data_IF_904104051953
#
_entry.id   IF_904104051953
#
_cell.length_a   1.000
_cell.length_b   1.000
_cell.length_c   1.000
_cell.angle_alpha   90.00
_cell.angle_beta   90.00
_cell.angle_gamma   90.00
#
_symmetry.space_group_name_H-M   'P 1'
#
loop_
_entity.id
_entity.type
_entity.pdbx_description
1 polymer ?
#
# COMPACT_ATOMS: atom_id res chain seq x y z
N UNK A 1 -9.32 -8.26 14.48
CA UNK A 1 -9.22 -9.28 13.25
C UNK A 1 -9.18 -9.11 12.10
N UNK A 2 -7.91 -8.69 10.95
CA UNK A 2 -7.96 -8.49 9.84
C UNK A 2 -8.82 -8.78 8.87
N UNK A 3 -10.01 -7.69 8.39
CA UNK A 3 -10.80 -7.68 7.33
C UNK A 3 -10.75 -7.39 6.40
N UNK A 4 -9.27 -7.33 5.53
CA UNK A 4 -8.91 -7.53 4.12
C UNK A 4 -7.54 -8.08 4.44
N UNK A 5 -6.94 -8.43 2.91
CA UNK A 5 -5.55 -8.81 2.79
C UNK A 5 -5.33 -8.18 1.45
N UNK A 6 -4.07 -7.78 0.96
CA UNK A 6 -3.41 -7.97 -0.17
C UNK A 6 -2.45 -8.25 -0.08
N UNK A 7 -1.70 -8.49 -1.45
CA UNK A 7 -0.51 -8.74 -1.86
C UNK A 7 0.38 -7.78 -1.95
N UNK A 8 1.38 -7.81 -1.69
CA UNK A 8 2.40 -6.68 -2.08
C UNK A 8 2.36 -6.04 -3.37
N UNK A 9 2.70 -6.85 -4.36
CA UNK A 9 3.19 -7.06 -5.84
C UNK A 9 1.37 -5.90 -5.87
N UNK A 10 0.68 -6.43 -5.57
CA UNK A 10 -0.90 -5.71 -6.76
C UNK A 10 -1.05 -4.66 -6.09
N UNK A 11 -0.45 -4.38 -4.55
CA UNK A 11 -0.54 -2.96 -3.96
C UNK A 11 0.43 -2.11 -4.71
N UNK A 12 1.38 -2.45 -5.13
CA UNK A 12 2.79 -1.60 -6.05
C UNK A 12 1.78 -1.57 -7.25
N UNK A 13 1.21 -2.48 -7.76
CA UNK A 13 0.45 -1.56 -8.97
C UNK A 13 -0.88 -0.97 -8.94
N UNK A 14 -1.03 -0.67 -7.68
CA UNK A 14 -1.62 0.52 -7.44
C UNK A 14 -1.40 2.07 -8.39
N UNK A 15 0.13 2.13 -7.79
CA UNK A 15 0.35 3.61 -7.90
C UNK A 15 1.12 3.62 -9.45
N UNK A 16 -0.13 3.43 -10.46
CA UNK A 16 0.19 3.62 -11.78
C UNK A 16 0.20 5.13 -12.07
N UNK A 17 0.90 5.90 -13.35
CA UNK A 17 0.40 7.17 -14.17
C UNK A 17 -1.03 7.33 -14.32
N UNK A 18 -1.85 6.48 -14.48
CA UNK A 18 -3.44 6.53 -14.77
C UNK A 18 -4.04 6.56 -12.80
N UNK A 19 -3.72 6.58 -12.08
CA UNK A 19 -4.12 6.52 -10.56
C UNK A 19 -3.36 7.92 -9.88
N UNK A 20 -1.73 8.12 -9.91
CA UNK A 20 -1.38 8.93 -9.37
C UNK A 20 -1.13 10.25 -10.72
N UNK A 21 -2.29 11.35 -10.96
CA UNK A 21 -2.05 12.38 -11.92
C UNK A 21 -1.46 13.48 -11.67
N UNK A 22 -1.34 14.08 -10.25
CA UNK A 22 -1.53 15.73 -10.24
C UNK A 22 0.13 15.75 -9.70
N UNK A 23 0.93 16.67 -9.81
CA UNK A 23 1.83 16.98 -9.46
C UNK A 23 2.59 17.03 -8.06
N UNK A 24 3.47 16.15 -7.33
CA UNK A 24 3.74 16.12 -6.16
C UNK A 24 5.27 17.38 -6.80
N UNK A 25 6.00 17.38 -5.72
CA UNK A 25 7.26 17.95 -5.08
C UNK A 25 8.41 16.32 -4.83
N UNK A 26 9.54 16.59 -5.20
CA UNK A 26 10.53 15.62 -4.83
C UNK A 26 10.35 15.19 -3.49
N UNK A 27 10.45 16.14 -2.67
CA UNK A 27 9.99 15.77 -0.67
C UNK A 27 8.77 15.24 -0.83
N UNK A 28 7.54 15.37 -1.91
CA UNK A 28 6.02 14.41 -1.54
C UNK A 28 6.49 12.78 -2.26
N UNK A 29 6.92 12.90 -3.01
CA UNK A 29 7.75 11.76 -3.92
C UNK A 29 8.46 10.64 -2.82
N UNK A 30 9.36 10.84 -2.30
CA UNK A 30 9.78 10.77 -1.16
C UNK A 30 8.98 9.79 0.18
N UNK A 31 8.23 10.90 0.53
CA UNK A 31 7.59 10.40 1.77
C UNK A 31 6.39 9.14 0.95
N UNK A 32 5.87 9.91 -0.28
CA UNK A 32 4.77 8.63 -0.81
C UNK A 32 6.10 7.24 -0.65
N UNK A 33 6.79 7.17 -1.46
CA UNK A 33 7.83 5.97 -1.92
C UNK A 33 8.53 5.28 -0.50
N UNK A 34 8.57 5.97 0.93
CA UNK A 34 8.75 5.95 1.86
C UNK A 34 8.03 4.66 2.56
N UNK A 35 6.95 4.98 2.46
CA UNK A 35 5.29 4.66 2.64
C UNK A 35 4.90 3.65 1.71
N UNK A 36 4.91 3.45 0.58
CA UNK A 36 4.53 2.50 -0.61
C UNK A 36 5.32 0.67 0.15
N UNK A 37 6.86 1.73 0.25
CA UNK A 37 7.90 0.38 0.64
C UNK A 37 7.70 -0.27 1.63
N UNK A 38 6.70 0.59 2.68
CA UNK A 38 6.60 -0.27 3.92
C UNK A 38 5.20 -0.98 3.21
N UNK A 39 4.77 -1.06 2.70
CA UNK A 39 3.76 -2.61 2.09
C UNK A 39 4.01 -3.42 0.42
N UNK A 40 4.89 -2.73 -0.16
CA UNK A 40 5.59 -3.61 -0.84
C UNK A 40 6.76 -4.48 -0.41
N UNK A 41 7.61 -4.13 0.84
CA UNK A 41 8.79 -4.98 1.49
C UNK A 41 8.35 -6.13 1.93
N UNK A 42 8.50 -7.07 1.38
CA UNK A 42 8.97 -8.41 1.75
C UNK A 42 9.77 -8.42 3.02
N UNK A 43 9.95 -8.47 3.79
CA UNK A 43 10.72 -9.31 4.63
C UNK A 43 11.49 -10.54 4.68
N UNK A 44 12.64 -10.61 4.71
CA UNK A 44 13.10 -11.92 4.97
C UNK A 44 13.26 -11.76 6.71
N UNK A 45 13.02 -13.74 6.83
CA UNK A 45 13.15 -13.68 8.57
C UNK A 45 14.60 -13.00 9.58
N UNK A 46 15.26 -12.29 8.24
CA UNK A 46 16.91 -11.65 9.16
C UNK A 46 16.81 -9.90 8.81
N UNK A 47 15.61 -9.52 8.48
CA UNK A 47 15.29 -8.28 8.53
C UNK A 47 14.55 -7.66 10.03
N UNK A 48 15.21 -6.36 10.14
CA UNK A 48 14.65 -5.77 11.06
C UNK A 48 14.20 -4.36 10.66
N UNK A 49 14.59 -3.81 9.20
CA UNK A 49 14.31 -2.65 9.14
C UNK A 49 12.35 -2.22 8.99
N UNK A 50 11.82 -2.75 9.17
CA UNK A 50 10.15 -2.45 9.17
C UNK A 50 9.37 -3.15 11.03
N UNK A 51 8.65 -2.98 11.26
CA UNK A 51 7.65 -3.60 11.91
C UNK A 51 6.46 -3.82 10.33
N UNK A 52 6.59 -5.27 9.94
CA UNK A 52 5.72 -5.68 8.61
C UNK A 52 4.47 -6.40 9.46
N UNK A 53 3.44 -5.79 8.42
CA UNK A 53 2.15 -6.42 8.93
C UNK A 53 1.79 -7.75 8.13
N UNK A 54 3.03 -8.12 7.10
CA UNK A 54 3.42 -9.74 6.66
C UNK A 54 3.24 -10.41 6.90
N UNK A 55 2.51 -11.44 6.49
CA UNK A 55 2.52 -12.52 7.00
C UNK A 55 3.29 -13.62 5.89
N UNK A 56 4.58 -14.28 6.10
CA UNK A 56 5.66 -14.72 5.69
C UNK A 56 4.86 -16.39 5.18
N UNK A 57 4.46 -16.41 6.20
CA UNK A 57 3.57 -17.92 5.56
C UNK A 57 2.45 -17.73 3.80
N UNK A 58 2.10 -16.69 3.65
CA UNK A 58 1.23 -16.28 2.45
C UNK A 58 1.56 -15.41 1.22
N UNK A 59 2.40 -14.42 1.99
CA UNK A 59 2.87 -13.21 1.34
C UNK A 59 1.92 -12.61 1.34
N UNK A 60 0.65 -11.72 2.27
CA UNK A 60 -0.17 -11.11 2.02
C UNK A 60 0.00 -10.48 3.48
N UNK A 61 -0.20 -8.79 2.92
CA UNK A 61 -0.20 -7.86 4.10
C UNK A 61 -1.77 -7.93 4.77
N UNK A 62 -2.10 -8.32 5.67
CA UNK A 62 -3.33 -7.94 6.62
C UNK A 62 -3.88 -6.46 6.64
N UNK A 63 -5.02 -6.14 6.95
CA UNK A 63 -5.07 -4.36 7.61
C UNK A 63 -6.62 -4.96 7.55
N UNK A 64 -6.81 -3.47 8.49
CA UNK A 64 -8.34 -3.70 9.24
C UNK A 64 -9.08 -2.70 8.36
N UNK A 65 -8.73 -1.55 7.73
CA UNK A 65 -9.18 -0.76 6.86
C UNK A 65 -8.23 -0.43 5.67
N UNK A 66 -8.88 0.40 4.68
CA UNK A 66 -8.21 0.44 3.43
C UNK A 66 -7.39 1.86 3.32
N UNK A 67 -7.63 2.77 4.66
CA UNK A 67 -7.03 4.07 4.64
C UNK A 67 -5.90 4.21 5.25
N UNK A 68 -5.17 2.39 5.55
CA UNK A 68 -3.77 2.35 5.65
C UNK A 68 -2.97 2.07 4.92
N UNK A 69 -3.64 1.91 3.52
CA UNK A 69 -2.92 2.06 1.99
C UNK A 69 -2.82 3.00 1.63
N UNK A 70 -3.32 4.51 1.96
CA UNK A 70 -3.85 5.73 1.13
C UNK A 70 -2.44 6.61 1.67
N UNK A 71 -1.56 6.54 1.35
CA UNK A 71 -0.33 7.68 1.48
C UNK A 71 -1.00 9.66 1.72
N UNK A 72 -0.60 10.29 2.70
CA UNK A 72 -1.09 11.44 3.25
C UNK A 72 -0.66 12.33 2.16
N UNK A 73 0.19 12.54 1.40
CA UNK A 73 0.54 12.81 0.91
C UNK A 73 -0.37 13.27 -0.19
N UNK A 74 -1.03 12.24 -1.28
CA UNK A 74 -2.24 12.68 -1.93
C UNK A 74 -2.61 13.16 -2.08
N UNK A 75 -3.22 14.69 -3.61
CA UNK A 75 -4.80 15.20 -3.17
C UNK A 75 -5.55 14.04 -3.09
N UNK A 76 -6.49 15.22 -2.81
CA UNK A 76 -8.01 14.47 -2.34
C UNK A 76 -8.48 13.11 -4.02
N UNK A 77 -7.99 13.61 -5.05
CA UNK A 77 -8.13 13.31 -6.04
C UNK A 77 -7.50 11.71 -6.21
N UNK A 78 -6.44 11.71 -6.28
CA UNK A 78 -5.46 10.56 -6.15
C UNK A 78 -6.05 9.85 -5.32
N UNK A 79 -6.07 10.23 -4.27
CA UNK A 79 -6.38 9.38 -3.53
C UNK A 79 -8.03 8.52 -3.34
N UNK A 80 -8.86 9.31 -4.03
CA UNK A 80 -10.40 8.76 -4.53
C UNK A 80 -9.89 7.76 -5.48
N UNK A 81 -8.95 7.90 -6.25
CA UNK A 81 -8.45 6.91 -7.40
C UNK A 81 -7.80 6.13 -7.38
N UNK A 82 -6.92 6.00 -6.04
CA UNK A 82 -6.19 4.87 -5.31
C UNK A 82 -6.99 4.05 -4.50
N UNK A 83 -7.95 4.91 -3.99
CA UNK A 83 -9.28 3.53 -3.41
C UNK A 83 -9.47 2.78 -4.19
N UNK A 84 -9.94 3.43 -4.84
CA UNK A 84 -10.43 2.84 -6.01
C UNK A 84 -10.10 1.47 -6.51
N UNK A 85 -8.79 2.02 -6.92
CA UNK A 85 -7.76 0.68 -7.07
C UNK A 85 -7.22 -0.27 -6.34
N UNK A 86 -6.88 -0.01 -4.98
CA UNK A 86 -6.78 -0.31 -3.92
C UNK A 86 -8.14 -1.83 -3.67
N UNK A 87 -9.15 -1.41 -4.01
CA UNK A 87 -10.22 -2.13 -3.63
C UNK A 87 -10.53 -3.10 -4.79
N UNK A 88 -10.13 -2.94 -6.23
CA UNK A 88 -10.11 -4.44 -7.07
C UNK A 88 -9.48 -5.37 -7.07
N UNK A 89 -7.98 -4.99 -5.90
CA UNK A 89 -6.58 -6.07 -5.82
C UNK A 89 -6.82 -6.56 -3.77
N UNK A 90 -8.21 -6.02 -3.32
CA UNK A 90 -8.10 -6.70 -2.21
C UNK A 90 -9.03 -7.70 -1.83
N UNK A 91 -8.49 -8.86 -1.09
CA UNK A 91 -9.29 -10.17 -0.67
C UNK A 91 -9.83 -9.63 0.67
N UNK A 92 -11.08 -10.27 0.92
CA UNK A 92 -12.00 -10.53 2.31
C UNK A 92 -11.24 -11.40 2.89
N UNK A 93 -11.15 -11.51 4.31
CA UNK A 93 -10.86 -12.20 5.08
C UNK A 93 -12.08 -13.17 6.19
N UNK A 94 -12.48 -14.00 5.40
CA UNK A 94 -13.59 -14.62 6.20
C UNK A 94 -13.36 -15.24 7.60
#
# INVERSE_FOLDING_TARGET
MAKYKIASIDYEFCFSSEVIQDDYSQEEYSKMNDFIDKWTYMPSDKDDRFETNVNLKDGYDYIDNIEELVPKELTDNDKKRLRKKIRESLVTVD
#
